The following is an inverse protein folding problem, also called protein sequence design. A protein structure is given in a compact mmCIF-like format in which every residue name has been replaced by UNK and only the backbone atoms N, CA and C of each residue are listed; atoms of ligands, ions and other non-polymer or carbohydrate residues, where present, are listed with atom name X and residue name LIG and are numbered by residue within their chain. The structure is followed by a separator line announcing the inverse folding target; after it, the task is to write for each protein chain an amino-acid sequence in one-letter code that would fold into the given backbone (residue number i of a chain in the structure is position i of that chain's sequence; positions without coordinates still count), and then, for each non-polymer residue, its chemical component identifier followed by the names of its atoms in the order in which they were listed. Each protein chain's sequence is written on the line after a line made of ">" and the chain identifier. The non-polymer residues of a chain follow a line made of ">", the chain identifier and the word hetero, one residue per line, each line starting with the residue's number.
data_IF_870764215127
#
_entry.id   IF_870764215127
#
_cell.length_a   1.000
_cell.length_b   1.000
_cell.length_c   1.000
_cell.angle_alpha   90.00
_cell.angle_beta   90.00
_cell.angle_gamma   90.00
#
_symmetry.space_group_name_H-M   'P 1'
#
loop_
_entity.id
_entity.type
_entity.pdbx_description
1 polymer ?
#
# COMPACT_ATOMS: atom_id res chain seq x y z
N UNK A 1 1.66 -8.56 -5.95
CA UNK A 1 2.65 -7.89 -6.28
C UNK A 1 2.23 -7.12 -7.88
N UNK A 2 2.18 -5.84 -8.08
CA UNK A 2 1.69 -4.65 -8.85
C UNK A 2 2.81 -3.98 -8.90
N UNK A 3 3.26 -4.07 -10.70
CA UNK A 3 4.29 -2.93 -10.85
C UNK A 3 3.88 -2.03 -12.14
N UNK A 4 3.93 -1.11 -12.42
CA UNK A 4 3.48 0.08 -13.24
C UNK A 4 4.24 -0.27 -14.18
N UNK A 5 3.40 -0.35 -15.92
CA UNK A 5 4.12 -0.45 -17.40
C UNK A 5 4.06 0.56 -17.51
N UNK A 6 5.55 1.26 -17.94
CA UNK A 6 5.77 2.32 -18.41
C UNK A 6 5.23 3.11 -19.64
N UNK A 7 4.72 2.01 -20.35
CA UNK A 7 4.93 2.28 -22.10
C UNK A 7 3.32 2.33 -21.74
N UNK A 8 2.38 1.36 -20.97
CA UNK A 8 1.01 1.68 -20.83
C UNK A 8 0.60 2.54 -19.78
N UNK A 9 1.38 2.84 -18.93
CA UNK A 9 1.02 3.40 -17.55
C UNK A 9 -0.40 2.88 -16.67
N UNK A 10 -0.36 1.47 -17.03
CA UNK A 10 -1.46 0.33 -16.19
C UNK A 10 -0.42 -0.21 -15.09
N UNK A 11 -1.12 -0.47 -14.18
CA UNK A 11 -0.44 -1.58 -13.29
C UNK A 11 -0.21 -3.16 -13.61
N UNK A 12 0.39 -4.20 -13.61
CA UNK A 12 0.25 -5.64 -13.96
C UNK A 12 0.74 -6.04 -12.45
N UNK A 13 0.02 -7.23 -12.71
CA UNK A 13 0.07 -8.32 -11.62
C UNK A 13 1.41 -8.91 -11.96
N UNK A 14 2.14 -9.46 -11.15
CA UNK A 14 3.35 -10.13 -10.59
C UNK A 14 3.32 -11.30 -10.01
N UNK A 15 4.13 -12.56 -10.41
CA UNK A 15 3.99 -13.53 -8.98
C UNK A 15 5.72 -13.89 -9.16
N UNK A 16 5.84 -15.17 -7.92
CA UNK A 16 7.35 -14.89 -7.60
C UNK A 16 8.34 -14.16 -7.26
N UNK A 17 7.53 -13.38 -6.41
CA UNK A 17 8.51 -12.13 -5.31
C UNK A 17 8.40 -11.12 -6.28
N UNK A 18 7.63 -10.83 -7.38
CA UNK A 18 8.01 -9.71 -8.22
C UNK A 18 8.57 -10.09 -9.38
N UNK A 19 8.86 -11.58 -9.51
CA UNK A 19 10.02 -12.00 -10.98
C UNK A 19 9.29 -12.38 -12.31
N UNK A 20 7.93 -12.53 -12.37
CA UNK A 20 7.13 -13.42 -13.39
C UNK A 20 5.82 -12.05 -13.85
N UNK A 21 6.02 -11.23 -14.75
CA UNK A 21 4.94 -10.82 -15.05
C UNK A 21 4.02 -11.55 -15.58
N UNK A 22 2.60 -11.30 -15.40
CA UNK A 22 1.53 -12.15 -15.60
C UNK A 22 0.44 -11.17 -16.65
N UNK A 23 -0.25 -12.01 -17.63
CA UNK A 23 -1.25 -11.36 -18.87
C UNK A 23 -2.67 -10.98 -17.69
N UNK A 24 -2.48 -11.24 -16.57
CA UNK A 24 -3.70 -10.88 -15.66
C UNK A 24 -4.08 -9.30 -15.30
N UNK A 25 -5.34 -8.79 -15.54
CA UNK A 25 -5.63 -8.27 -15.16
C UNK A 25 -5.95 -7.51 -13.27
N UNK A 26 -5.43 -6.90 -12.65
CA UNK A 26 -5.08 -7.31 -11.24
C UNK A 26 -6.49 -6.60 -10.69
N UNK A 27 -7.53 -5.41 -11.17
CA UNK A 27 -8.86 -5.96 -10.60
C UNK A 27 -9.62 -6.70 -10.98
N UNK A 28 -9.40 -7.33 -12.01
CA UNK A 28 -10.34 -8.67 -12.42
C UNK A 28 -9.58 -10.10 -11.50
N UNK A 29 -8.63 -9.97 -11.39
CA UNK A 29 -8.38 -11.11 -10.38
C UNK A 29 -8.42 -10.71 -9.09
N UNK A 30 -8.58 -9.15 -8.36
CA UNK A 30 -8.97 -9.29 -7.25
C UNK A 30 -10.90 -9.27 -7.19
N UNK A 31 -11.78 -9.40 -8.23
CA UNK A 31 -12.99 -9.60 -7.97
C UNK A 31 -12.93 -11.35 -8.11
N UNK A 32 -11.95 -11.91 -8.54
CA UNK A 32 -12.19 -13.48 -8.46
C UNK A 32 -11.73 -14.11 -7.21
N UNK A 33 -10.45 -13.53 -6.49
CA UNK A 33 -10.34 -13.62 -5.28
C UNK A 33 -11.25 -13.48 -3.93
N UNK A 34 -12.32 -12.55 -4.31
CA UNK A 34 -13.31 -12.34 -2.96
C UNK A 34 -14.40 -13.29 -3.45
N UNK A 35 -14.22 -13.93 -4.29
CA UNK A 35 -15.61 -14.97 -5.24
C UNK A 35 -15.07 -16.59 -4.31
N UNK A 36 -13.21 -16.45 -4.26
CA UNK A 36 -12.94 -17.94 -3.48
C UNK A 36 -12.83 -17.43 -2.25
N UNK A 37 -13.40 -16.37 -1.62
CA UNK A 37 -13.42 -16.20 -0.46
C UNK A 37 -12.12 -15.61 0.44
N UNK A 38 -11.60 -15.02 -0.72
CA UNK A 38 -10.34 -13.95 0.43
C UNK A 38 -10.77 -13.53 1.64
N UNK A 39 -10.03 -13.40 2.31
CA UNK A 39 -10.52 -12.99 3.95
C UNK A 39 -9.61 -11.09 3.71
N UNK A 40 -8.49 -11.02 3.16
CA UNK A 40 -7.54 -9.97 3.21
C UNK A 40 -7.39 -9.83 1.88
N UNK A 41 -6.51 -8.65 1.53
CA UNK A 41 -5.48 -7.80 0.14
C UNK A 41 -4.49 -7.34 0.60
N UNK A 42 -3.64 -7.88 0.47
CA UNK A 42 -2.50 -7.14 0.53
C UNK A 42 -1.92 -6.63 -0.76
N UNK A 43 -2.15 -5.64 -1.33
CA UNK A 43 -1.02 -4.43 -2.26
C UNK A 43 0.07 -4.33 -2.15
N UNK A 44 1.03 -4.70 -2.83
CA UNK A 44 2.34 -4.64 -2.87
C UNK A 44 2.91 -3.78 -4.14
N UNK A 45 3.33 -2.77 -4.24
CA UNK A 45 3.58 -2.00 -5.21
C UNK A 45 5.15 -1.91 -5.56
N UNK A 46 5.09 -3.06 -5.94
CA UNK A 46 7.14 -3.39 -6.23
C UNK A 46 7.77 -2.30 -6.88
N UNK A 47 7.51 -1.60 -7.75
CA UNK A 47 8.03 -0.58 -8.67
C UNK A 47 8.10 0.22 -7.12
N UNK A 48 7.39 0.47 -6.24
CA UNK A 48 7.51 1.86 -5.13
C UNK A 48 8.28 1.51 -3.97
N UNK A 49 8.35 -0.06 -3.88
CA UNK A 49 8.94 -0.57 -2.65
C UNK A 49 10.46 0.29 -2.29
N UNK A 50 10.86 1.11 -1.32
CA UNK A 50 11.94 1.72 -0.93
C UNK A 50 12.37 2.89 -1.19
N UNK A 51 11.42 3.47 -2.71
CA UNK A 51 11.59 4.59 -3.18
C UNK A 51 10.56 5.64 -1.96
N UNK A 52 10.44 5.54 -1.17
CA UNK A 52 9.57 6.40 0.01
C UNK A 52 9.38 7.89 -1.13
N UNK A 53 8.04 7.36 -1.69
CA UNK A 53 7.87 8.43 -2.96
C UNK A 53 6.14 8.55 -2.47
N UNK A 54 5.64 8.05 -1.50
CA UNK A 54 4.01 7.82 -0.37
C UNK A 54 3.85 6.55 -1.66
N UNK A 55 2.40 6.29 -1.38
CA UNK A 55 1.47 5.57 -1.41
C UNK A 55 1.09 5.86 -2.93
N UNK A 56 0.22 4.64 -3.48
CA UNK A 56 -0.45 4.79 -4.97
C UNK A 56 -1.87 5.00 -4.90
N UNK A 57 -2.17 6.33 -4.07
CA UNK A 57 -3.69 6.71 -3.76
C UNK A 57 -4.95 6.13 -5.19
N UNK A 58 -4.68 6.61 -5.79
CA UNK A 58 -5.13 6.36 -7.48
C UNK A 58 -5.48 4.98 -7.41
N UNK A 59 -5.19 3.99 -7.46
CA UNK A 59 -5.35 2.67 -7.83
C UNK A 59 -5.87 1.86 -6.58
N UNK A 60 -5.54 2.33 -4.89
CA UNK A 60 -5.73 1.93 -4.09
C UNK A 60 -7.26 1.99 -4.10
N UNK A 61 -7.80 3.48 -4.32
CA UNK A 61 -9.14 3.49 -4.98
C UNK A 61 -9.95 2.69 -5.21
N UNK A 62 -9.61 2.53 -6.79
CA UNK A 62 -10.36 1.45 -7.96
C UNK A 62 -10.53 0.42 -7.05
N UNK A 63 -9.30 -0.28 -6.14
CA UNK A 63 -9.36 -1.63 -5.55
C UNK A 63 -10.49 -1.18 -4.43
N UNK A 64 -10.26 -0.23 -3.76
CA UNK A 64 -11.22 -0.07 -2.02
C UNK A 64 -13.06 -0.36 -3.03
N UNK A 65 -13.19 0.47 -4.06
CA UNK A 65 -14.67 0.77 -4.78
C UNK A 65 -15.11 -0.64 -5.15
N UNK A 66 -14.09 -1.69 -5.37
CA UNK A 66 -14.63 -2.90 -6.17
C UNK A 66 -14.60 -4.16 -4.57
N UNK A 67 -13.76 -4.15 -3.16
CA UNK A 67 -14.00 -4.91 -2.35
C UNK A 67 -14.80 -4.59 -1.16
N UNK A 68 -14.86 -5.54 -0.43
CA UNK A 68 -15.61 -5.33 0.58
C UNK A 68 -14.98 -5.96 1.71
N UNK A 69 -13.64 -6.42 1.37
CA UNK A 69 -12.77 -7.35 2.82
C UNK A 69 -12.07 -6.32 3.24
N UNK A 70 -11.30 -6.56 4.70
CA UNK A 70 -9.79 -5.77 4.57
C UNK A 70 -8.63 -5.49 3.34
N UNK A 71 -7.99 -3.97 3.31
CA UNK A 71 -7.36 -4.10 2.71
C UNK A 71 -5.74 -3.66 2.96
N UNK A 72 -4.50 -3.86 3.02
CA UNK A 72 -3.62 -3.36 3.43
C UNK A 72 -2.60 -3.27 1.96
N UNK A 73 -1.94 -2.03 1.94
CA UNK A 73 -1.34 -1.60 0.93
C UNK A 73 0.10 -1.17 1.25
N UNK A 74 1.00 -2.14 0.72
CA UNK A 74 2.72 -1.56 0.60
C UNK A 74 3.39 -1.10 -0.24
N UNK A 75 4.17 -0.26 -0.58
CA UNK A 75 5.33 -0.17 -1.21
C UNK A 75 4.88 1.29 -1.54
N UNK A 76 5.79 2.02 -1.10
CA UNK A 76 5.82 3.44 -1.09
C UNK A 76 5.81 4.79 0.30
N UNK A 77 5.84 3.70 1.14
CA UNK A 77 5.45 5.05 2.19
C UNK A 77 7.03 5.59 2.67
N UNK A 78 7.33 6.91 2.72
CA UNK A 78 8.47 7.70 2.97
C UNK A 78 8.48 8.52 4.50
N UNK A 79 6.98 8.70 4.83
CA UNK A 79 6.60 9.43 5.84
C UNK A 79 5.53 8.99 6.90
N UNK A 80 5.32 9.23 8.07
CA UNK A 80 4.45 9.18 9.00
C UNK A 80 3.15 10.03 8.70
N UNK A 81 3.51 11.25 7.32
CA UNK A 81 2.25 11.54 6.89
C UNK A 81 1.91 11.13 5.55
N UNK A 82 2.41 9.79 4.81
CA UNK A 82 2.40 9.40 4.05
C UNK A 82 1.13 7.66 4.23
N UNK A 83 1.47 7.73 5.51
CA UNK A 83 0.29 6.98 6.27
C UNK A 83 -0.82 7.77 6.86
N UNK A 84 -0.80 8.75 7.58
CA UNK A 84 -2.08 8.93 7.79
C UNK A 84 -2.68 9.81 6.40
N UNK A 85 -2.00 10.26 5.26
CA UNK A 85 -2.98 10.24 3.90
C UNK A 85 -3.66 9.28 3.74
N UNK A 86 -2.89 8.30 3.39
CA UNK A 86 -3.60 6.60 3.62
C UNK A 86 -5.19 6.77 4.37
N UNK A 87 -4.89 6.93 5.14
CA UNK A 87 -5.96 7.25 6.16
C UNK A 87 -6.89 7.76 5.92
N UNK A 88 -6.63 9.37 5.55
CA UNK A 88 -7.65 10.14 5.59
C UNK A 88 -8.48 9.79 4.65
N UNK A 89 -7.95 9.73 3.29
CA UNK A 89 -8.43 9.17 2.34
C UNK A 89 -9.24 8.02 2.14
N UNK A 90 -8.79 6.91 2.76
CA UNK A 90 -9.50 5.88 2.68
C UNK A 90 -10.19 5.04 3.94
N UNK A 91 -10.52 5.63 5.12
CA UNK A 91 -10.84 4.97 6.42
C UNK A 91 -9.97 3.68 7.11
N UNK A 92 -11.00 2.65 7.47
CA UNK A 92 -9.93 1.97 7.88
C UNK A 92 -9.23 1.02 6.51
N UNK A 93 -8.05 1.25 6.86
CA UNK A 93 -7.15 0.42 6.01
C UNK A 93 -6.19 -0.34 6.26
N UNK A 94 -4.91 -0.74 5.82
CA UNK A 94 -3.90 -1.51 6.19
C UNK A 94 -3.04 -0.78 5.66
N UNK A 95 -1.88 -0.15 6.60
CA UNK A 95 -0.70 0.83 5.92
C UNK A 95 0.58 0.12 6.58
N UNK A 96 1.12 -0.83 5.27
CA UNK A 96 2.49 -1.47 5.53
C UNK A 96 3.55 -0.29 4.64
N UNK A 97 4.71 -0.53 5.77
CA UNK A 97 6.03 -0.03 5.19
C UNK A 97 7.42 -1.19 5.54
N UNK A 98 8.16 -0.63 4.89
CA UNK A 98 9.75 -1.12 5.19
C UNK A 98 10.64 0.12 5.31
N UNK A 99 11.53 0.42 4.25
CA UNK A 99 12.28 1.67 4.36
C UNK A 99 12.01 2.63 5.22
N UNK A 100 10.88 2.99 5.62
CA UNK A 100 10.62 4.19 6.39
C UNK A 100 10.88 3.95 8.00
N UNK A 101 10.39 2.47 8.20
CA UNK A 101 10.94 2.25 9.68
C UNK A 101 12.25 1.64 9.86
N UNK A 102 12.90 1.45 8.91
CA UNK A 102 14.39 0.50 8.94
C UNK A 102 15.55 1.65 8.48
N UNK A 103 15.19 2.46 8.15
CA UNK A 103 16.02 3.80 7.25
C UNK A 103 15.75 4.75 8.13
N UNK A 104 16.41 5.48 8.25
CA UNK A 104 16.67 7.36 8.97
C UNK A 104 17.95 8.09 8.14
N UNK A 105 17.15 9.49 8.10
CA UNK A 105 18.29 10.63 7.22
C UNK A 105 18.36 10.39 5.92
N UNK A 106 19.23 11.81 5.76
CA UNK A 106 19.68 11.18 3.86
C UNK A 106 20.44 10.35 3.57
N UNK A 107 21.27 9.65 4.42
CA UNK A 107 22.21 8.61 3.86
C UNK A 107 21.92 7.43 4.29
N UNK A 108 20.05 7.15 4.57
CA UNK A 108 19.88 5.83 5.02
C UNK A 108 20.56 4.82 5.92
N UNK A 109 20.94 5.53 7.03
CA UNK A 109 21.26 4.68 7.81
C UNK A 109 20.66 4.10 8.68
N UNK A 110 20.94 2.66 8.67
CA UNK A 110 20.17 1.94 9.27
C UNK A 110 20.10 1.70 10.74
N UNK A 111 18.38 2.73 11.12
CA UNK A 111 18.46 2.62 12.45
C UNK A 111 16.81 2.29 12.57
N UNK A 112 16.40 1.03 13.05
CA UNK A 112 14.99 0.74 13.45
C UNK A 112 14.05 1.99 13.89
N UNK A 113 12.81 2.45 13.69
CA UNK A 113 12.43 4.06 14.23
C UNK A 113 10.72 3.46 13.57
N UNK A 114 10.55 2.68 14.33
CA UNK A 114 9.08 2.14 14.36
C UNK A 114 8.30 3.54 15.34
N UNK A 115 7.03 3.55 15.11
CA UNK A 115 6.64 5.05 15.43
C UNK A 115 5.69 4.33 16.99
N UNK A 116 5.93 5.44 18.26
CA UNK A 116 5.16 4.86 19.42
C UNK A 116 4.18 4.56 19.52
N UNK A 117 3.26 5.11 20.33
CA UNK A 117 2.05 4.69 21.01
C UNK A 117 1.27 6.09 20.74
N UNK A 118 1.87 7.32 21.26
CA UNK A 118 1.33 8.90 20.87
C UNK A 118 1.46 9.06 19.45
N UNK A 119 2.72 8.69 18.68
CA UNK A 119 2.51 8.62 17.42
C UNK A 119 1.68 8.17 16.28
N UNK A 120 1.41 6.74 16.37
CA UNK A 120 0.44 6.08 16.72
C UNK A 120 -0.97 6.70 16.07
N UNK A 121 -1.42 6.83 17.82
CA UNK A 121 -2.40 7.44 17.89
C UNK A 121 -2.83 9.23 17.20
N UNK A 122 -1.75 9.67 17.28
CA UNK A 122 -1.72 11.15 16.42
C UNK A 122 -1.74 10.54 14.77
N UNK A 123 -1.36 9.57 13.94
CA UNK A 123 -1.40 9.81 12.68
C UNK A 123 -3.05 8.78 12.25
N UNK A 124 -3.50 7.34 13.54
CA UNK A 124 -5.24 7.41 13.14
C UNK A 124 -6.10 8.66 13.98
N UNK A 125 -5.49 9.27 14.50
CA UNK A 125 -6.98 10.64 14.91
C UNK A 125 -7.06 11.59 13.83
N UNK A 126 -5.86 11.64 12.73
CA UNK A 126 -6.08 12.23 11.81
C UNK A 126 -7.51 11.90 11.13
N UNK A 127 -7.90 10.54 10.99
CA UNK A 127 -8.66 9.68 10.02
C UNK A 127 -10.19 10.60 10.89
N UNK A 128 -10.66 11.61 10.42
CA UNK A 128 -12.40 11.87 10.78
C UNK A 128 -13.34 10.90 10.20
N UNK A 129 -13.15 10.57 10.96
CA UNK A 129 -14.99 9.35 11.25
C UNK A 129 -16.07 9.91 10.91
N UNK A 130 -15.85 10.27 10.16
CA UNK A 130 -16.93 10.88 9.39
C UNK A 130 -18.12 9.36 9.36
N UNK A 131 -18.79 8.96 10.64
CA UNK A 131 -19.83 7.92 10.37
C UNK A 131 -20.97 8.74 9.30
#
# INVERSE_FOLDING_TARGET
>A
DLKKNILSNKYVLYTHGGERKTDIDPIEFCKNILQQGAGEIVLNFIDRDGTMKGYQHEFVRKIKDIINIPLTVLGGAGSQDDIASLFRDFGVIGAAAGSLFVFKGKYRAVLINYPNHYDKEKIVGQVNLTR
#
